data_IF_266130994018
#
_entry.id   IF_266130994018
#
_cell.length_a   1.000
_cell.length_b   1.000
_cell.length_c   1.000
_cell.angle_alpha   90.00
_cell.angle_beta   90.00
_cell.angle_gamma   90.00
#
_symmetry.space_group_name_H-M   'P 1'
#
loop_
_entity.id
_entity.type
_entity.pdbx_description
1 polymer ?
#
# COMPACT_ATOMS: atom_id res chain seq x y z
N UNK A 1 14.45 -24.98 66.46
CA UNK A 1 13.55 -24.17 68.18
C UNK A 1 12.33 -23.77 67.29
N UNK A 2 11.35 -24.11 67.69
CA UNK A 2 10.33 -24.10 68.39
C UNK A 2 9.50 -22.22 67.85
N UNK A 3 7.79 -22.39 67.83
CA UNK A 3 6.82 -22.75 68.42
C UNK A 3 5.90 -22.70 67.84
N UNK A 4 4.75 -23.99 67.78
CA UNK A 4 3.36 -24.04 67.72
C UNK A 4 2.76 -22.56 68.28
N UNK A 5 1.31 -22.57 68.04
CA UNK A 5 0.48 -22.02 68.63
C UNK A 5 -1.06 -22.27 67.26
N UNK A 6 -1.85 -23.23 67.97
CA UNK A 6 -3.36 -23.40 67.33
C UNK A 6 -3.77 -22.24 68.26
N UNK A 7 -5.44 -22.24 67.74
CA UNK A 7 -6.66 -21.73 68.26
C UNK A 7 -7.41 -22.38 67.24
N UNK A 8 -8.49 -22.91 67.82
CA UNK A 8 -9.45 -23.03 67.35
C UNK A 8 -10.79 -22.35 67.64
N UNK A 9 -11.56 -22.39 66.62
CA UNK A 9 -12.94 -21.91 67.45
C UNK A 9 -13.89 -20.89 66.67
N UNK A 10 -15.02 -21.41 66.08
CA UNK A 10 -16.23 -21.95 66.52
C UNK A 10 -17.17 -21.24 64.88
N UNK A 11 -18.26 -22.33 64.46
CA UNK A 11 -19.04 -22.32 63.77
C UNK A 11 -20.25 -21.49 64.27
N UNK A 12 -20.78 -20.84 63.58
CA UNK A 12 -22.04 -19.90 63.31
C UNK A 12 -22.67 -20.40 61.79
N UNK A 13 -23.63 -21.30 61.99
CA UNK A 13 -24.78 -21.33 60.33
C UNK A 13 -25.47 -20.41 60.69
N UNK A 14 -25.57 -19.26 59.73
CA UNK A 14 -26.82 -18.71 59.21
C UNK A 14 -26.86 -18.92 57.63
N UNK A 15 -28.14 -19.34 57.35
CA UNK A 15 -29.10 -20.09 56.34
C UNK A 15 -29.37 -18.19 55.95
N UNK A 16 -29.23 -17.92 55.19
CA UNK A 16 -29.77 -16.78 54.03
C UNK A 16 -30.20 -16.91 52.46
N UNK A 17 -31.40 -17.26 52.05
CA UNK A 17 -31.63 -17.16 51.03
C UNK A 17 -31.10 -15.49 50.49
N UNK A 18 -30.51 -15.55 49.29
CA UNK A 18 -30.75 -13.92 49.02
C UNK A 18 -30.67 -14.34 46.75
N UNK A 19 -31.45 -13.97 46.36
CA UNK A 19 -31.62 -13.60 45.25
C UNK A 19 -30.51 -13.33 44.11
N UNK A 20 -29.93 -14.13 43.58
CA UNK A 20 -28.71 -14.08 42.62
C UNK A 20 -29.35 -13.00 41.46
N UNK A 21 -28.96 -11.63 41.67
CA UNK A 21 -29.14 -10.51 40.31
C UNK A 21 -27.90 -10.84 39.74
N UNK A 22 -27.91 -11.91 38.38
CA UNK A 22 -27.70 -11.77 37.28
C UNK A 22 -27.17 -10.30 36.79
N UNK A 23 -25.79 -9.62 37.07
CA UNK A 23 -25.68 -8.67 36.56
C UNK A 23 -24.85 -8.80 35.54
N UNK A 24 -25.72 -9.07 33.99
CA UNK A 24 -24.67 -9.13 32.88
C UNK A 24 -23.82 -7.93 32.76
N UNK A 25 -22.26 -8.34 32.69
CA UNK A 25 -21.68 -7.31 32.37
C UNK A 25 -21.11 -7.25 31.08
N UNK A 26 -21.86 -6.14 30.64
CA UNK A 26 -21.88 -5.84 29.22
C UNK A 26 -20.54 -5.70 28.76
N UNK A 27 -19.24 -6.93 28.47
CA UNK A 27 -18.39 -6.44 28.15
C UNK A 27 -18.31 -5.77 26.84
N UNK A 28 -17.53 -4.39 26.66
CA UNK A 28 -17.69 -3.90 25.48
C UNK A 28 -16.79 -4.93 24.33
N UNK A 29 -17.66 -5.48 23.42
CA UNK A 29 -17.53 -6.24 22.23
C UNK A 29 -16.06 -5.60 21.44
N UNK A 30 -15.25 -5.94 21.26
CA UNK A 30 -13.46 -5.22 21.07
C UNK A 30 -14.41 -5.32 19.57
N UNK A 31 -14.35 -4.41 18.63
CA UNK A 31 -14.91 -4.54 17.40
C UNK A 31 -13.37 -5.46 16.74
N UNK A 32 -13.48 -6.86 16.63
CA UNK A 32 -12.53 -7.15 15.65
C UNK A 32 -12.32 -6.19 14.48
N UNK A 33 -11.10 -5.78 14.05
CA UNK A 33 -10.46 -5.34 12.90
C UNK A 33 -10.00 -6.52 12.30
N UNK A 34 -11.50 -7.05 11.63
CA UNK A 34 -10.49 -8.20 10.29
C UNK A 34 -9.64 -7.34 9.56
N UNK A 35 -8.41 -7.08 9.61
CA UNK A 35 -7.53 -7.05 8.70
C UNK A 35 -7.80 -7.99 7.50
N UNK A 36 -8.32 -7.14 6.06
CA UNK A 36 -8.37 -7.92 5.13
C UNK A 36 -7.56 -7.92 4.79
N UNK A 37 -6.83 -9.36 4.58
CA UNK A 37 -5.35 -9.95 3.94
C UNK A 37 -5.17 -9.44 2.48
N UNK A 38 -5.50 -8.39 2.08
CA UNK A 38 -5.95 -7.90 0.82
C UNK A 38 -6.05 -6.35 0.71
N UNK A 39 -5.55 -5.67 2.04
CA UNK A 39 -5.51 -4.33 2.15
C UNK A 39 -4.35 -3.54 1.14
N UNK A 40 -4.18 -3.73 -0.41
CA UNK A 40 -3.24 -2.99 -0.80
C UNK A 40 -3.67 -1.83 -0.35
N UNK A 41 -2.62 -0.67 -0.11
CA UNK A 41 -2.51 0.73 0.10
C UNK A 41 -3.01 1.47 -1.54
N UNK A 42 -3.69 2.59 -0.99
CA UNK A 42 -4.72 3.23 -1.79
C UNK A 42 -3.37 3.97 -2.75
N UNK A 43 -3.33 4.01 -3.98
CA UNK A 43 -2.68 4.40 -4.93
C UNK A 43 -2.86 5.83 -5.55
N UNK A 44 -2.37 6.90 -5.09
CA UNK A 44 -2.41 8.94 -5.50
C UNK A 44 -1.91 8.84 -6.77
N UNK A 45 -2.73 8.81 -7.77
CA UNK A 45 -1.90 9.56 -9.27
C UNK A 45 -2.38 10.49 -9.31
N UNK A 46 -1.25 11.30 -9.70
CA UNK A 46 -1.27 12.50 -10.85
C UNK A 46 -1.05 12.66 -12.40
N UNK A 47 -1.87 12.89 -13.14
CA UNK A 47 -1.62 12.95 -14.58
C UNK A 47 -2.10 14.69 -14.53
N UNK A 48 -2.45 14.78 -16.13
CA UNK A 48 -3.22 15.87 -16.70
C UNK A 48 -3.98 15.23 -17.08
N UNK A 49 -5.11 16.29 -17.11
CA UNK A 49 -6.26 15.84 -17.66
C UNK A 49 -6.57 14.99 -18.76
N UNK A 50 -5.61 15.39 -20.12
CA UNK A 50 -5.76 14.71 -21.29
C UNK A 50 -4.81 13.19 -21.90
N UNK A 51 -4.27 13.21 -20.61
CA UNK A 51 -3.59 12.09 -20.44
C UNK A 51 -4.16 10.68 -20.80
N UNK A 52 -4.73 10.48 -21.98
CA UNK A 52 -5.55 8.96 -22.48
C UNK A 52 -5.03 7.73 -21.55
N UNK A 53 -3.31 7.28 -21.99
CA UNK A 53 -3.00 6.13 -21.53
C UNK A 53 -3.07 6.04 -20.08
N UNK A 54 -2.87 7.45 -19.27
CA UNK A 54 -2.57 7.13 -18.14
C UNK A 54 -3.96 6.70 -17.53
N UNK A 55 -4.90 6.81 -18.06
CA UNK A 55 -6.26 6.34 -17.76
C UNK A 55 -6.32 4.70 -18.10
N UNK A 56 -5.94 4.30 -19.10
CA UNK A 56 -5.68 2.73 -19.00
C UNK A 56 -4.82 1.98 -18.02
N UNK A 57 -3.68 2.87 -17.80
CA UNK A 57 -2.95 2.41 -16.83
C UNK A 57 -3.54 2.74 -15.16
N UNK A 58 -4.43 3.45 -15.13
CA UNK A 58 -5.17 3.65 -13.55
C UNK A 58 -6.37 2.15 -13.99
N UNK A 59 -6.77 1.91 -14.94
CA UNK A 59 -8.03 1.03 -15.09
C UNK A 59 -7.19 -0.57 -14.89
N UNK A 60 -6.11 -0.65 -15.44
CA UNK A 60 -4.99 -1.82 -15.10
C UNK A 60 -5.05 -2.24 -13.57
N UNK A 61 -4.45 -1.08 -12.75
CA UNK A 61 -4.64 -1.05 -11.20
C UNK A 61 -5.44 -1.28 -10.44
N UNK A 62 -6.76 -0.57 -11.11
CA UNK A 62 -8.28 -1.03 -10.79
C UNK A 62 -8.33 -2.72 -10.63
N UNK A 63 -8.06 -3.07 -11.93
CA UNK A 63 -8.37 -4.61 -12.31
C UNK A 63 -7.49 -5.28 -11.52
N UNK A 64 -6.26 -4.83 -11.34
CA UNK A 64 -5.50 -5.81 -10.25
C UNK A 64 -5.75 -5.61 -8.56
N UNK A 65 -6.74 -5.37 -8.12
CA UNK A 65 -7.34 -4.97 -6.26
C UNK A 65 -6.61 -3.69 -6.43
N UNK A 66 -5.77 -2.56 -7.05
CA UNK A 66 -5.72 -1.33 -6.40
C UNK A 66 -6.65 -0.42 -5.89
N UNK A 67 -7.32 0.17 -4.95
CA UNK A 67 -7.86 1.42 -5.00
C UNK A 67 -7.07 2.65 -5.83
N UNK A 68 -7.61 3.59 -6.59
CA UNK A 68 -6.65 4.52 -7.20
C UNK A 68 -7.62 6.20 -6.94
N UNK A 69 -6.69 6.95 -6.07
CA UNK A 69 -7.65 8.32 -6.31
C UNK A 69 -6.87 9.11 -7.30
N UNK A 70 -7.22 9.18 -8.40
CA UNK A 70 -6.93 10.00 -9.61
C UNK A 70 -6.77 11.63 -9.66
N UNK A 71 -5.34 12.23 -9.52
CA UNK A 71 -6.11 13.77 -9.50
C UNK A 71 -5.24 13.97 -10.50
N UNK A 72 -6.34 15.14 -11.39
CA UNK A 72 -5.78 16.13 -12.48
C UNK A 72 -4.79 17.20 -11.96
N UNK A 73 -4.22 17.54 -12.51
CA UNK A 73 -3.19 18.59 -11.94
C UNK A 73 -2.28 19.54 -13.39
N UNK A 74 -2.21 20.44 -13.67
CA UNK A 74 -1.43 21.06 -15.02
C UNK A 74 -0.26 20.56 -14.99
N UNK A 75 0.00 20.47 -16.58
CA UNK A 75 1.38 20.34 -16.82
C UNK A 75 3.07 20.54 -15.75
N UNK A 76 2.66 22.05 -15.59
CA UNK A 76 3.57 22.64 -14.73
C UNK A 76 3.95 22.40 -13.23
N UNK A 77 2.49 21.87 -12.66
CA UNK A 77 2.55 21.46 -11.00
C UNK A 77 2.89 19.87 -11.13
N UNK A 78 2.32 19.18 -12.32
CA UNK A 78 3.13 17.62 -12.34
C UNK A 78 4.53 17.46 -12.71
N UNK A 79 4.89 19.36 -13.17
CA UNK A 79 6.54 18.59 -13.74
C UNK A 79 7.36 19.21 -11.86
N UNK A 80 6.73 19.70 -11.08
CA UNK A 80 7.09 20.09 -9.89
C UNK A 80 6.97 19.53 -8.88
N UNK A 81 5.91 18.95 -8.77
CA UNK A 81 5.82 17.20 -8.39
C UNK A 81 6.82 16.23 -8.49
N UNK A 82 6.78 16.08 -9.76
CA UNK A 82 7.99 15.21 -10.22
C UNK A 82 9.46 15.03 -9.80
N UNK A 83 9.96 16.57 -9.57
CA UNK A 83 11.10 17.33 -8.95
C UNK A 83 10.80 16.79 -7.67
N UNK A 84 9.95 17.11 -6.88
CA UNK A 84 9.84 16.97 -5.26
C UNK A 84 10.03 15.64 -5.03
N UNK A 85 9.68 14.67 -5.48
CA UNK A 85 9.44 13.58 -5.19
C UNK A 85 10.66 12.71 -6.02
N UNK A 86 11.89 13.57 -6.38
CA UNK A 86 12.81 12.96 -6.78
C UNK A 86 12.87 12.56 -8.00
N UNK A 87 12.20 12.18 -9.04
CA UNK A 87 11.73 11.91 -10.31
C UNK A 87 12.54 13.12 -11.09
N UNK A 88 13.66 12.52 -11.94
CA UNK A 88 14.70 13.42 -12.97
C UNK A 88 14.27 12.86 -14.43
N UNK A 89 14.84 14.00 -14.95
CA UNK A 89 14.25 14.13 -16.78
C UNK A 89 14.77 12.49 -16.94
N UNK A 90 15.46 11.67 -16.61
CA UNK A 90 15.90 10.12 -17.60
C UNK A 90 14.45 9.41 -17.06
N UNK A 91 13.82 9.26 -15.27
CA UNK A 91 13.11 9.03 -15.44
C UNK A 91 11.22 8.96 -15.36
N UNK A 92 11.49 10.20 -16.21
CA UNK A 92 10.19 10.57 -16.55
C UNK A 92 9.13 10.11 -17.24
N UNK A 93 7.91 10.09 -17.20
CA UNK A 93 6.95 9.35 -18.34
C UNK A 93 5.72 10.54 -17.90
N UNK A 94 4.68 10.14 -17.96
CA UNK A 94 3.58 10.93 -18.23
C UNK A 94 2.77 11.17 -17.27
N UNK A 95 3.22 10.12 -15.94
CA UNK A 95 2.21 10.32 -14.80
C UNK A 95 2.85 10.00 -13.31
N UNK A 96 2.71 10.47 -12.10
CA UNK A 96 3.45 9.85 -10.91
C UNK A 96 2.55 9.49 -10.20
N UNK A 97 2.64 7.93 -9.79
CA UNK A 97 2.09 7.97 -8.41
C UNK A 97 2.91 7.69 -7.03
N UNK A 98 1.76 7.43 -5.71
CA UNK A 98 2.57 7.58 -4.61
C UNK A 98 1.91 6.60 -3.90
N UNK A 99 2.83 5.45 -3.56
CA UNK A 99 1.49 4.19 -3.12
C UNK A 99 2.67 3.66 -1.68
N UNK A 100 1.96 3.34 -1.03
CA UNK A 100 2.76 2.87 0.75
C UNK A 100 4.57 3.72 0.91
N UNK A 101 3.98 4.56 0.62
CA UNK A 101 5.58 5.52 0.52
C UNK A 101 6.43 5.58 -0.56
N UNK A 102 5.89 4.89 -1.41
CA UNK A 102 6.70 4.75 -2.78
C UNK A 102 6.09 5.66 -3.43
N UNK A 103 7.61 5.81 -4.67
CA UNK A 103 6.76 6.41 -5.91
C UNK A 103 7.14 5.89 -6.95
N UNK A 104 5.72 5.32 -8.13
CA UNK A 104 5.70 4.84 -9.28
C UNK A 104 5.79 6.07 -10.00
N UNK A 105 6.60 5.89 -10.74
CA UNK A 105 6.43 6.57 -12.42
C UNK A 105 6.47 5.80 -13.31
N UNK A 106 5.11 6.66 -14.45
CA UNK A 106 5.01 6.10 -15.34
C UNK A 106 4.31 4.87 -15.51
N UNK A 107 4.24 4.19 -16.72
CA UNK A 107 3.30 3.06 -17.02
C UNK A 107 3.16 1.11 -16.10
N UNK A 108 4.70 1.38 -15.04
CA UNK A 108 4.77 0.28 -14.34
C UNK A 108 3.82 -0.98 -13.64
N UNK A 109 3.72 -1.92 -14.46
CA UNK A 109 2.80 -3.56 -13.90
C UNK A 109 2.47 -3.23 -12.70
N UNK A 110 1.19 -3.58 -12.39
CA UNK A 110 0.99 -3.89 -11.23
C UNK A 110 0.88 -4.75 -10.28
N UNK A 111 2.07 -5.87 -10.71
CA UNK A 111 2.37 -6.86 -10.74
C UNK A 111 4.12 -6.60 -10.09
N UNK A 112 4.07 -5.52 -10.39
CA UNK A 112 5.60 -5.04 -9.92
C UNK A 112 5.63 -4.15 -8.49
N UNK A 113 4.55 -3.43 -8.70
CA UNK A 113 4.01 -2.47 -7.40
C UNK A 113 3.65 -3.33 -6.75
N UNK A 114 3.24 -4.36 -6.57
CA UNK A 114 2.63 -5.14 -5.77
C UNK A 114 3.85 -6.05 -4.81
N UNK A 115 5.10 -6.51 -5.82
CA UNK A 115 6.24 -7.07 -5.79
C UNK A 115 6.95 -5.83 -4.83
N UNK A 116 6.99 -4.62 -5.06
CA UNK A 116 7.81 -3.13 -4.49
C UNK A 116 7.31 -3.75 -2.93
N UNK A 117 5.93 -3.41 -3.00
CA UNK A 117 4.97 -3.22 -1.56
C UNK A 117 5.29 -4.59 -0.64
N UNK A 118 5.46 -5.54 -1.46
CA UNK A 118 6.11 -6.83 -0.76
C UNK A 118 7.86 -7.09 -0.16
N UNK A 119 8.33 -6.44 -1.42
CA UNK A 119 9.56 -6.87 -0.81
C UNK A 119 10.45 -5.64 0.29
N UNK A 120 9.65 -4.61 0.04
CA UNK A 120 10.04 -3.28 1.01
C UNK A 120 11.70 -3.03 0.79
N UNK A 121 12.21 -2.79 -0.50
CA UNK A 121 13.35 -2.27 -0.36
C UNK A 121 13.69 -1.12 -0.33
N UNK A 122 15.01 -0.84 0.47
CA UNK A 122 15.65 0.78 0.41
C UNK A 122 15.59 1.36 -0.78
N UNK A 123 14.41 2.23 -1.58
CA UNK A 123 14.91 2.70 -2.77
C UNK A 123 13.64 4.01 -2.55
N UNK A 124 13.36 4.98 -3.20
CA UNK A 124 12.67 6.03 -3.07
C UNK A 124 11.49 5.82 -4.04
N UNK A 125 11.43 4.55 -5.00
CA UNK A 125 10.51 3.81 -6.00
C UNK A 125 11.08 3.23 -7.27
N UNK A 126 10.06 3.23 -8.19
CA UNK A 126 10.50 2.45 -9.30
C UNK A 126 9.99 3.16 -10.35
N UNK A 127 10.43 3.12 -11.72
CA UNK A 127 9.50 3.60 -12.71
C UNK A 127 9.71 3.12 -13.96
N UNK A 128 8.98 3.43 -15.00
CA UNK A 128 9.20 2.77 -16.52
C UNK A 128 9.36 4.17 -17.38
N UNK A 129 10.30 4.10 -17.59
CA UNK A 129 10.73 5.50 -18.21
C UNK A 129 10.17 5.70 -19.87
N UNK A 130 9.66 7.23 -20.24
CA UNK A 130 8.67 7.09 -21.15
C UNK A 130 7.78 6.68 -21.11
N UNK A 131 7.11 5.97 -22.41
CA UNK A 131 5.92 5.31 -22.75
C UNK A 131 6.39 3.86 -23.66
N UNK A 132 6.57 3.06 -23.03
CA UNK A 132 7.29 2.06 -24.11
C UNK A 132 5.76 1.01 -24.84
N UNK A 133 5.72 0.83 -25.98
CA UNK A 133 4.25 -0.01 -26.47
C UNK A 133 4.68 -1.48 -26.01
N UNK A 134 2.80 -1.73 -24.93
CA UNK A 134 3.32 -2.88 -24.30
C UNK A 134 3.19 -3.14 -22.99
N UNK A 135 3.45 -1.42 -21.90
CA UNK A 135 3.19 -1.32 -21.00
C UNK A 135 1.74 -1.02 -20.56
N UNK A 136 0.97 -1.29 -19.64
CA UNK A 136 -0.37 -1.38 -19.10
C UNK A 136 -0.35 0.12 -19.60
N UNK A 137 -1.78 0.31 -20.28
CA UNK A 137 -2.49 1.46 -20.96
C UNK A 137 -1.57 2.04 -22.56
N UNK A 138 -0.54 1.11 -22.58
CA UNK A 138 0.17 1.56 -23.66
C UNK A 138 0.00 0.41 -24.56
N UNK A 139 -0.94 -0.88 -24.95
CA UNK A 139 -0.72 -2.41 -25.53
C UNK A 139 -1.18 -1.56 -26.75
N UNK A 140 -0.71 -2.38 -27.57
CA UNK A 140 -0.39 -2.00 -29.28
C UNK A 140 0.30 -2.61 -29.82
N UNK A 141 0.32 -3.06 -31.30
CA UNK A 141 1.71 -3.72 -32.24
C UNK A 141 2.80 -3.00 -32.13
N UNK A 142 3.53 -3.64 -32.05
CA UNK A 142 4.98 -3.55 -32.01
C UNK A 142 5.37 -3.32 -30.22
N UNK A 143 4.70 -4.06 -29.89
CA UNK A 143 4.89 -4.44 -27.97
C UNK A 143 6.10 -5.28 -28.19
N UNK A 144 7.32 -4.80 -27.34
CA UNK A 144 8.92 -5.02 -27.53
C UNK A 144 9.17 -5.28 -25.67
N UNK A 145 9.97 -5.95 -24.94
CA UNK A 145 10.58 -5.92 -23.93
C UNK A 145 11.18 -4.47 -23.28
N UNK A 146 10.64 -4.49 -22.30
CA UNK A 146 11.21 -3.17 -21.54
C UNK A 146 11.15 -3.41 -19.97
N UNK A 147 12.65 -2.52 -19.32
CA UNK A 147 12.91 -2.71 -18.22
C UNK A 147 11.77 -1.64 -17.33
N UNK A 148 11.38 -1.70 -15.73
CA UNK A 148 11.14 -0.79 -14.71
C UNK A 148 12.27 -0.91 -14.19
N UNK A 149 12.69 -0.02 -13.50
CA UNK A 149 14.38 0.69 -12.58
C UNK A 149 13.70 1.08 -11.43
N UNK A 150 14.44 0.73 -10.16
CA UNK A 150 14.54 1.38 -8.93
C UNK A 150 15.26 2.13 -9.10
N UNK A 151 15.10 3.44 -8.09
CA UNK A 151 15.68 4.64 -7.85
C UNK A 151 15.64 4.94 -6.64
N UNK A 152 16.83 4.99 -5.70
CA UNK A 152 17.00 5.80 -4.59
C UNK A 152 16.98 7.37 -4.67
N UNK A 153 17.39 8.02 -3.44
CA UNK A 153 16.88 9.08 -3.05
C UNK A 153 18.40 10.18 -3.70
N UNK A 154 19.19 9.48 -4.38
CA UNK A 154 20.63 10.18 -5.23
C UNK A 154 20.00 10.05 -6.81
N UNK A 155 18.90 9.16 -6.92
CA UNK A 155 19.04 9.72 -8.37
C UNK A 155 19.40 8.22 -9.54
N UNK A 156 19.95 7.26 -8.54
CA UNK A 156 20.80 6.24 -8.62
C UNK A 156 19.72 5.31 -9.46
N UNK A 157 19.64 4.59 -10.72
CA UNK A 157 18.87 3.75 -11.37
C UNK A 157 19.24 2.48 -11.35
N UNK A 158 18.86 1.04 -11.07
CA UNK A 158 19.13 0.10 -11.12
C UNK A 158 17.92 -1.03 -11.55
N UNK A 159 18.53 -1.71 -12.74
CA UNK A 159 16.99 -2.83 -13.41
C UNK A 159 16.37 -3.28 -11.93
N UNK A 160 15.43 -3.15 -12.02
CA UNK A 160 14.20 -4.33 -11.14
C UNK A 160 13.67 -4.86 -11.27
N UNK A 161 13.31 -4.96 -12.94
CA UNK A 161 12.43 -6.09 -13.37
C UNK A 161 12.73 -5.79 -15.00
N UNK A 162 12.58 -7.03 -15.80
CA UNK A 162 12.69 -7.02 -17.32
C UNK A 162 11.22 -7.36 -17.68
N UNK A 163 10.28 -6.70 -18.64
CA UNK A 163 9.07 -6.70 -18.88
C UNK A 163 8.78 -7.48 -20.45
N UNK A 164 8.24 -8.30 -20.07
CA UNK A 164 8.03 -9.28 -21.63
C UNK A 164 6.34 -9.12 -21.90
N UNK A 165 6.21 -7.98 -22.69
CA UNK A 165 4.20 -8.15 -22.78
C UNK A 165 3.72 -8.87 -23.78
N UNK A 166 4.31 -10.07 -24.22
CA UNK A 166 4.06 -10.86 -25.11
C UNK A 166 3.27 -11.95 -24.56
#
# INVERSE_FOLDING_TARGET
MRLLSLIAGLSILASGCGEATEAATDQPRAAQLTESENDLPTVLVYKTPTCGCCNGWIDHLRKAGFEVDARNVSDRALVTMKREVGVTAEMSSCHTALVGGYVVEGHVPADQIKRLLTEEPEVAGITVPGMPIGSPGMEGPGARPYAAYSFDHSGELRVFAEIDPR
#
